data_IF_366445894694
#
_entry.id   IF_366445894694
#
_cell.length_a   1.000
_cell.length_b   1.000
_cell.length_c   1.000
_cell.angle_alpha   90.00
_cell.angle_beta   90.00
_cell.angle_gamma   90.00
#
_symmetry.space_group_name_H-M   'P 1'
#
loop_
_entity.id
_entity.type
_entity.pdbx_description
1 polymer ?
#
# COMPACT_ATOMS: atom_id res chain seq x y z
N UNK A 1 -18.74 7.23 18.75
CA UNK A 1 -19.43 6.18 19.31
C UNK A 1 -17.80 5.13 19.51
N UNK A 2 -17.33 5.00 20.50
CA UNK A 2 -16.27 4.01 20.75
C UNK A 2 -16.60 2.82 20.00
N UNK A 3 -16.04 2.31 19.21
CA UNK A 3 -15.86 0.82 18.94
C UNK A 3 -15.52 0.03 20.28
N UNK A 4 -16.04 -0.93 20.75
CA UNK A 4 -15.69 -1.53 21.73
C UNK A 4 -14.68 -3.14 21.18
N UNK A 5 -13.59 -2.78 21.20
CA UNK A 5 -12.75 -4.04 21.21
C UNK A 5 -12.96 -4.75 22.56
N UNK A 6 -12.73 -6.02 22.38
CA UNK A 6 -13.26 -6.66 23.81
C UNK A 6 -11.93 -6.91 24.51
N UNK A 7 -12.65 -6.47 25.81
CA UNK A 7 -12.05 -6.39 27.32
C UNK A 7 -10.32 -7.13 27.36
N UNK A 8 -9.16 -7.11 26.39
CA UNK A 8 -8.11 -7.26 26.74
C UNK A 8 -7.24 -5.49 26.72
N UNK A 9 -6.47 -5.48 28.05
CA UNK A 9 -6.06 -4.48 28.04
C UNK A 9 -4.76 -3.99 26.56
N UNK A 10 -5.23 -3.13 26.25
CA UNK A 10 -4.71 -2.83 25.01
C UNK A 10 -2.77 -2.35 25.39
N UNK A 11 -2.84 -2.06 26.62
CA UNK A 11 -1.24 -1.91 27.26
C UNK A 11 -0.84 -2.99 28.99
N UNK A 12 -0.88 -4.40 27.83
CA UNK A 12 0.10 -5.35 28.29
C UNK A 12 1.50 -4.83 28.76
N UNK A 13 2.10 -5.18 30.07
CA UNK A 13 3.24 -4.93 30.46
C UNK A 13 4.27 -5.30 29.30
N UNK A 14 4.15 -6.42 28.81
CA UNK A 14 4.70 -6.74 27.01
C UNK A 14 4.73 -5.67 26.14
N UNK A 15 3.21 -5.45 25.51
CA UNK A 15 2.82 -4.16 24.53
C UNK A 15 3.58 -2.89 25.11
N UNK A 16 3.87 -2.43 26.59
CA UNK A 16 4.49 -1.67 26.88
C UNK A 16 5.77 -1.06 26.63
N UNK A 17 6.22 -2.45 26.38
CA UNK A 17 8.13 -2.78 26.26
C UNK A 17 8.30 -2.51 24.44
N UNK A 18 7.44 -3.08 23.75
CA UNK A 18 7.63 -3.34 22.73
C UNK A 18 7.43 -2.18 22.32
N UNK A 19 6.57 -1.20 22.28
CA UNK A 19 6.24 -0.13 21.67
C UNK A 19 6.62 1.01 22.44
N UNK A 20 7.59 0.87 23.12
CA UNK A 20 8.40 1.63 24.88
C UNK A 20 8.93 3.29 23.59
N UNK A 21 9.69 2.41 22.33
CA UNK A 21 10.46 3.18 21.36
C UNK A 21 9.13 4.90 20.90
N UNK A 22 7.91 4.04 20.63
CA UNK A 22 7.03 4.94 19.87
C UNK A 22 6.54 5.38 20.78
N UNK A 23 6.55 5.15 21.84
CA UNK A 23 5.74 6.19 22.59
C UNK A 23 6.39 7.32 23.25
N UNK A 24 7.96 7.41 23.16
CA UNK A 24 8.46 8.21 23.08
C UNK A 24 8.68 9.33 21.95
N UNK A 25 7.78 9.11 20.63
CA UNK A 25 7.71 9.88 19.47
C UNK A 25 7.04 10.77 20.10
N UNK A 26 6.62 12.53 19.93
CA UNK A 26 5.86 13.46 20.87
C UNK A 26 4.28 12.98 19.46
N UNK A 27 5.05 13.55 18.75
CA UNK A 27 3.69 13.27 16.98
C UNK A 27 2.68 11.71 17.59
N UNK A 28 3.84 10.93 18.02
CA UNK A 28 2.64 9.44 17.62
C UNK A 28 1.97 9.31 19.25
N UNK A 29 2.87 9.10 20.18
CA UNK A 29 2.44 9.15 21.77
C UNK A 29 1.94 7.84 21.81
N UNK A 30 0.95 7.82 23.51
CA UNK A 30 0.54 6.51 23.51
C UNK A 30 -0.97 6.97 22.64
N UNK A 31 -1.71 7.61 22.66
CA UNK A 31 -3.08 7.94 21.46
C UNK A 31 -2.88 7.34 20.09
N UNK A 32 -1.57 7.82 19.53
CA UNK A 32 -1.39 7.33 18.42
C UNK A 32 -1.20 6.10 18.58
N UNK A 33 -0.60 5.38 18.98
CA UNK A 33 -0.33 3.61 19.20
C UNK A 33 -1.32 2.93 19.09
N UNK A 34 -2.38 3.82 20.17
CA UNK A 34 -4.05 2.59 20.72
C UNK A 34 -4.89 3.10 19.06
N UNK A 35 -4.77 4.15 18.80
CA UNK A 35 -5.12 4.30 17.09
C UNK A 35 -4.53 2.98 16.05
N UNK A 36 -3.31 2.92 16.05
CA UNK A 36 -2.54 2.10 15.61
C UNK A 36 -3.12 0.84 15.54
N UNK A 37 -3.09 0.41 16.98
CA UNK A 37 -3.95 -0.91 17.12
C UNK A 37 -5.28 -0.98 16.91
N UNK A 38 -5.98 -0.49 16.89
CA UNK A 38 -7.38 -0.33 16.45
C UNK A 38 -7.45 -0.46 14.69
N UNK A 39 -6.48 -0.32 14.41
CA UNK A 39 -6.14 0.17 12.82
C UNK A 39 -6.57 -1.02 11.80
N UNK A 40 -6.64 -0.98 10.72
CA UNK A 40 -6.43 -2.43 10.00
C UNK A 40 -6.09 -1.27 8.60
N UNK A 41 -5.41 -2.03 7.84
CA UNK A 41 -4.45 -2.32 6.21
C UNK A 41 -4.19 -3.40 5.38
N UNK A 42 -4.82 -3.18 4.13
CA UNK A 42 -4.87 -4.12 3.34
C UNK A 42 -3.82 -4.17 2.38
N UNK A 43 -2.91 -4.76 1.83
CA UNK A 43 -1.08 -5.10 1.60
C UNK A 43 -1.67 -5.14 0.47
N UNK A 44 -1.60 -4.85 -1.00
CA UNK A 44 -2.05 -5.47 -2.47
C UNK A 44 -0.79 -5.24 -2.90
N UNK A 45 -0.59 -7.02 -3.02
CA UNK A 45 0.95 -7.38 -3.65
C UNK A 45 1.86 -7.88 -2.34
N UNK A 46 2.19 -8.91 -2.31
CA UNK A 46 3.83 -9.06 -1.48
C UNK A 46 5.03 -9.38 -1.87
N UNK A 47 4.85 -8.37 -2.87
CA UNK A 47 6.20 -8.28 -3.64
C UNK A 47 7.27 -7.51 -3.14
N UNK A 48 8.18 -6.83 -3.47
CA UNK A 48 9.27 -5.72 -3.39
C UNK A 48 8.99 -4.81 -2.67
N UNK A 49 7.64 -3.76 -3.05
CA UNK A 49 7.19 -2.97 -2.43
C UNK A 49 6.56 -3.50 -1.01
N UNK A 50 5.56 -4.37 -1.07
CA UNK A 50 4.67 -4.84 0.07
C UNK A 50 5.56 -5.81 0.97
N UNK A 51 6.98 -6.07 0.66
CA UNK A 51 7.56 -6.97 1.66
C UNK A 51 7.88 -6.26 2.62
N UNK A 52 8.79 -5.56 2.60
CA UNK A 52 9.11 -4.18 3.71
C UNK A 52 7.84 -3.35 4.29
N UNK A 53 6.58 -3.07 3.46
CA UNK A 53 5.64 -2.32 4.13
C UNK A 53 5.06 -3.27 5.30
N UNK A 54 4.85 -4.67 4.62
CA UNK A 54 4.25 -5.19 5.64
C UNK A 54 4.63 -6.33 6.88
N UNK A 55 6.35 -5.78 6.85
CA UNK A 55 6.89 -6.11 7.60
C UNK A 55 7.10 -4.65 8.93
N UNK A 56 7.11 -3.71 8.33
CA UNK A 56 7.11 -2.29 8.90
C UNK A 56 5.57 -2.03 9.47
N UNK A 57 4.61 -1.80 8.95
CA UNK A 57 3.14 -2.16 9.76
C UNK A 57 3.16 -2.67 10.64
N UNK A 58 3.41 -4.37 10.85
CA UNK A 58 3.38 -5.13 11.70
C UNK A 58 4.44 -4.82 12.68
N UNK A 59 5.29 -3.78 12.67
CA UNK A 59 6.64 -4.03 13.55
C UNK A 59 5.70 -2.75 14.57
N UNK A 60 5.28 -1.26 13.56
CA UNK A 60 4.05 -0.36 14.16
C UNK A 60 3.28 -0.88 15.39
N UNK A 61 2.64 -2.07 14.85
CA UNK A 61 1.51 -2.15 16.16
C UNK A 61 0.29 -2.02 15.68
N UNK A 62 0.20 -2.29 13.69
CA UNK A 62 -1.38 -2.41 12.97
C UNK A 62 -2.34 -3.79 14.19
N UNK A 63 -3.11 -3.20 13.82
CA UNK A 63 -3.69 -4.65 15.10
C UNK A 63 -4.49 -5.23 13.59
N UNK A 64 -4.93 -5.23 12.32
CA UNK A 64 -4.89 -5.86 11.51
C UNK A 64 -4.40 -6.22 10.00
N UNK A 65 -3.92 -6.87 9.27
CA UNK A 65 -3.22 -6.85 8.35
C UNK A 65 -4.24 -7.82 7.04
N UNK A 66 -4.41 -7.44 5.96
CA UNK A 66 -5.18 -8.03 5.07
C UNK A 66 -3.68 -8.22 3.94
N UNK A 67 -3.74 -9.45 3.63
CA UNK A 67 -2.45 -9.48 2.51
C UNK A 67 -3.45 -10.05 1.17
N UNK A 68 -3.10 -9.73 0.11
CA UNK A 68 -3.70 -9.80 -1.79
C UNK A 68 -2.35 -10.01 -2.04
N UNK A 69 -2.42 -11.36 -2.85
CA UNK A 69 -1.71 -11.68 -4.21
C UNK A 69 -1.63 -13.06 -4.49
N UNK A 70 -1.91 -13.53 -5.86
CA UNK A 70 -2.05 -14.33 -6.67
C UNK A 70 -0.72 -14.91 -6.98
N UNK A 71 0.25 -14.50 -6.82
CA UNK A 71 1.59 -15.11 -7.30
C UNK A 71 2.18 -16.12 -6.00
N UNK A 72 2.76 -16.91 -6.92
CA UNK A 72 3.51 -18.00 -6.44
C UNK A 72 5.37 -17.63 -5.40
N UNK A 73 5.82 -17.96 -4.40
CA UNK A 73 6.98 -17.46 -4.09
C UNK A 73 7.70 -18.02 -5.06
N UNK A 74 9.11 -17.24 -5.96
CA UNK A 74 9.61 -18.20 -7.02
C UNK A 74 11.41 -17.76 -6.53
N UNK A 75 12.23 -18.36 -6.86
CA UNK A 75 13.60 -18.31 -6.03
C UNK A 75 13.93 -16.67 -6.64
N UNK A 76 13.63 -16.23 -8.18
CA UNK A 76 14.02 -14.83 -8.35
C UNK A 76 13.57 -13.82 -7.95
N UNK A 77 12.64 -13.79 -6.53
CA UNK A 77 12.21 -13.12 -6.08
C UNK A 77 12.94 -12.27 -4.61
N UNK A 78 13.83 -13.48 -4.44
CA UNK A 78 14.74 -13.02 -3.15
C UNK A 78 15.36 -11.93 -3.08
N UNK A 79 15.96 -11.39 -4.15
CA UNK A 79 17.29 -10.05 -4.18
C UNK A 79 15.83 -9.03 -3.76
N UNK A 80 14.79 -9.12 -3.46
CA UNK A 80 14.06 -7.63 -2.92
C UNK A 80 12.59 -7.97 -2.46
N UNK A 81 11.99 -9.19 -2.35
CA UNK A 81 10.90 -9.76 -1.62
C UNK A 81 11.37 -10.32 0.02
N UNK A 82 11.75 -9.71 0.72
CA UNK A 82 12.30 -10.13 1.89
C UNK A 82 11.91 -10.64 3.26
N UNK A 83 10.64 -10.63 2.87
CA UNK A 83 9.56 -11.13 3.73
C UNK A 83 9.41 -12.77 3.39
N UNK A 84 9.51 -13.64 1.93
CA UNK A 84 9.70 -15.04 1.88
C UNK A 84 10.69 -15.14 2.38
N UNK A 85 10.61 -16.54 2.80
CA UNK A 85 12.43 -17.74 3.12
C UNK A 85 12.25 -18.67 1.80
N UNK A 86 13.49 -19.28 2.02
CA UNK A 86 13.84 -20.25 0.66
C UNK A 86 12.97 -21.60 1.01
N UNK A 87 12.19 -21.26 2.01
CA UNK A 87 11.78 -23.14 2.21
C UNK A 87 9.94 -22.51 1.94
N UNK A 88 9.55 -21.19 1.14
CA UNK A 88 8.64 -21.23 0.62
C UNK A 88 8.41 -21.22 -0.46
N UNK A 89 9.31 -21.53 -1.53
CA UNK A 89 9.84 -21.18 -2.73
C UNK A 89 8.32 -22.77 -3.49
N UNK A 90 7.32 -22.26 -4.32
CA UNK A 90 5.91 -22.76 -4.56
C UNK A 90 5.18 -22.40 -3.73
N UNK A 91 4.85 -22.20 -2.85
CA UNK A 91 3.55 -21.61 -2.18
C UNK A 91 2.97 -20.11 -2.61
N UNK A 92 1.65 -19.98 -2.39
CA UNK A 92 1.33 -18.50 -2.40
C UNK A 92 2.15 -17.72 -1.67
N UNK A 93 2.50 -16.59 -2.46
CA UNK A 93 2.85 -14.94 -1.60
C UNK A 93 2.26 -14.68 -0.45
N UNK A 94 0.95 -14.43 -0.89
CA UNK A 94 -0.31 -14.51 0.49
C UNK A 94 -0.06 -15.38 1.79
N UNK A 95 0.55 -16.72 1.41
CA UNK A 95 0.43 -17.22 2.92
C UNK A 95 1.24 -17.19 3.30
N UNK A 96 2.23 -17.65 2.51
CA UNK A 96 4.43 -17.03 2.88
C UNK A 96 4.32 -15.99 3.57
N UNK A 97 3.83 -14.84 3.12
CA UNK A 97 3.88 -13.51 4.03
C UNK A 97 3.17 -13.48 5.08
N UNK A 98 1.95 -14.12 5.38
CA UNK A 98 0.98 -14.31 6.59
C UNK A 98 1.64 -15.22 7.47
N UNK A 99 2.39 -15.88 7.06
CA UNK A 99 3.14 -17.01 8.02
C UNK A 99 4.70 -15.93 8.57
N UNK A 100 5.54 -15.18 7.61
CA UNK A 100 6.11 -14.45 8.34
C UNK A 100 5.88 -13.14 9.49
N UNK A 101 4.50 -12.75 8.96
CA UNK A 101 4.19 -11.55 10.17
C UNK A 101 3.80 -12.25 11.36
N UNK A 102 3.02 -13.60 11.43
CA UNK A 102 2.55 -14.36 12.43
C UNK A 102 3.82 -14.96 13.38
N UNK A 103 4.87 -15.37 12.36
CA UNK A 103 6.00 -15.44 13.46
C UNK A 103 6.70 -14.42 14.02
N UNK A 104 6.99 -12.98 13.16
CA UNK A 104 7.22 -11.95 13.85
C UNK A 104 6.12 -11.44 14.58
N UNK A 105 5.27 -10.95 14.79
CA UNK A 105 4.63 -10.89 15.51
C UNK A 105 3.06 -12.01 16.09
N UNK A 106 3.29 -12.48 16.74
CA UNK A 106 2.35 -13.67 16.87
C UNK A 106 0.39 -13.45 17.03
N UNK A 107 0.44 -12.28 17.54
CA UNK A 107 -1.14 -11.77 18.16
C UNK A 107 -1.45 -10.63 17.06
N UNK A 108 -1.03 -10.91 15.87
CA UNK A 108 -1.04 -9.98 14.74
C UNK A 108 -2.33 -10.86 14.09
N UNK A 109 -3.53 -10.31 14.09
CA UNK A 109 -4.22 -10.53 12.95
C UNK A 109 -4.43 -10.38 11.58
N UNK A 110 -3.95 -11.52 10.66
CA UNK A 110 -3.77 -11.68 9.47
C UNK A 110 -4.72 -12.48 8.73
N UNK A 111 -5.37 -11.61 7.68
CA UNK A 111 -6.16 -12.03 7.00
C UNK A 111 -5.26 -12.55 5.19
N UNK A 112 -5.59 -13.68 4.62
CA UNK A 112 -4.91 -13.96 3.61
C UNK A 112 -5.79 -14.27 2.70
N UNK A 113 -5.74 -13.56 1.75
CA UNK A 113 -6.53 -13.24 0.01
C UNK A 113 -5.70 -13.74 -1.17
N UNK A 114 -4.72 -15.50 -1.47
CA UNK A 114 -4.14 -16.18 -2.25
C UNK A 114 -5.17 -15.88 -3.33
N UNK A 115 -5.38 -14.48 -4.30
CA UNK A 115 -5.85 -14.18 -5.22
C UNK A 115 -5.65 -13.24 -5.65
N UNK A 116 -6.17 -12.65 -6.84
CA UNK A 116 -6.26 -11.74 -8.08
C UNK A 116 -7.15 -10.41 -7.03
N UNK A 117 -6.73 -9.07 -6.88
CA UNK A 117 -7.13 -7.92 -7.31
C UNK A 117 -7.59 -7.77 -8.37
N UNK A 118 -9.43 -8.16 -8.37
CA UNK A 118 -9.96 -7.57 -8.81
C UNK A 118 -11.14 -6.72 -9.34
N UNK A 119 -11.89 -5.90 -10.51
CA UNK A 119 -12.72 -4.95 -10.23
C UNK A 119 -13.98 -5.15 -9.44
N UNK A 120 -14.64 -6.92 -9.03
CA UNK A 120 -15.38 -7.45 -8.82
C UNK A 120 -14.90 -8.06 -7.08
N UNK A 121 -13.74 -7.29 -7.01
CA UNK A 121 -13.57 -8.11 -5.50
C UNK A 121 -13.16 -6.80 -4.52
N UNK A 122 -12.53 -5.57 -5.43
CA UNK A 122 -11.37 -4.47 -5.14
C UNK A 122 -12.23 -3.57 -4.13
N UNK A 123 -13.31 -3.12 -4.43
CA UNK A 123 -14.33 -2.76 -3.84
C UNK A 123 -14.90 -2.73 -2.22
N UNK A 124 -15.34 -4.31 -2.32
CA UNK A 124 -15.43 -5.35 -1.20
C UNK A 124 -14.67 -5.26 -0.27
N UNK A 125 -13.40 -5.96 -0.53
CA UNK A 125 -12.29 -5.95 0.57
C UNK A 125 -11.79 -4.62 0.77
N UNK A 126 -11.75 -3.26 -0.32
CA UNK A 126 -11.04 -2.11 0.17
C UNK A 126 -12.05 -1.43 1.85
N UNK A 127 -13.51 -1.83 1.83
CA UNK A 127 -14.54 -1.78 2.54
C UNK A 127 -14.41 -2.10 3.83
N UNK A 128 -13.56 -2.88 3.84
CA UNK A 128 -12.97 -3.92 5.53
C UNK A 128 -11.98 -3.41 6.09
N UNK A 129 -11.24 -2.48 5.39
CA UNK A 129 -9.92 -1.74 5.85
C UNK A 129 -10.07 -0.29 6.13
N UNK A 130 -8.82 0.21 6.97
CA UNK A 130 -9.10 1.85 7.01
C UNK A 130 -8.10 2.43 6.59
N UNK A 131 -7.35 1.60 5.68
CA UNK A 131 -6.02 1.89 4.66
C UNK A 131 -5.48 0.93 4.14
N UNK A 132 -5.18 1.42 2.57
CA UNK A 132 -4.62 0.13 1.69
C UNK A 132 -3.17 0.93 1.20
N UNK A 133 -2.27 0.23 1.46
CA UNK A 133 -0.86 0.15 0.59
C UNK A 133 -1.05 -0.75 -0.96
N UNK A 134 -1.10 -0.11 -1.83
CA UNK A 134 -0.51 -0.71 -3.28
C UNK A 134 1.05 -0.82 -3.29
N UNK A 135 1.59 -2.46 -3.22
CA UNK A 135 2.77 -2.62 -3.14
C UNK A 135 2.35 -3.47 -4.84
N UNK A 136 1.68 -3.41 -5.53
CA UNK A 136 1.76 -4.01 -6.82
C UNK A 136 2.54 -3.44 -7.85
N UNK A 137 3.01 -4.18 -8.75
CA UNK A 137 3.92 -3.99 -10.32
C UNK A 137 3.76 -3.14 -11.60
N UNK A 138 1.78 -3.68 -11.15
CA UNK A 138 1.29 -3.36 -12.77
C UNK A 138 0.22 -2.07 -12.80
N UNK A 139 0.57 -1.27 -13.99
CA UNK A 139 -0.23 -0.03 -13.99
C UNK A 139 -1.76 -0.61 -14.23
N UNK A 140 -2.01 -1.64 -14.60
CA UNK A 140 -3.85 -1.94 -14.23
C UNK A 140 -3.97 -2.45 -12.20
N UNK A 141 -3.45 -3.23 -11.81
CA UNK A 141 -3.53 -3.06 -10.67
C UNK A 141 -3.69 -1.89 -9.89
N UNK A 142 -2.88 -0.92 -10.19
CA UNK A 142 -2.47 0.44 -9.71
C UNK A 142 -3.75 1.30 -10.33
N UNK A 143 -3.95 1.23 -10.86
CA UNK A 143 -5.21 2.53 -11.43
C UNK A 143 -6.48 1.40 -10.89
N UNK A 144 -6.55 0.39 -10.75
CA UNK A 144 -7.83 -0.93 -9.85
C UNK A 144 -7.70 -0.27 -8.63
N UNK A 145 -6.48 -0.51 -8.28
CA UNK A 145 -6.57 0.10 -6.65
C UNK A 145 -7.25 1.56 -6.48
N UNK A 146 -6.74 2.64 -7.43
CA UNK A 146 -6.63 3.82 -7.06
C UNK A 146 -8.23 4.30 -7.40
N UNK A 147 -8.80 3.55 -8.25
CA UNK A 147 -10.46 3.44 -8.79
C UNK A 147 -11.11 3.24 -7.28
N UNK A 148 -10.21 2.15 -7.22
CA UNK A 148 -11.39 1.22 -5.50
C UNK A 148 -11.12 2.07 -4.85
N UNK A 149 -9.86 2.76 -4.09
CA UNK A 149 -9.91 3.63 -3.05
C UNK A 149 -10.98 5.03 -3.19
N UNK A 150 -11.14 5.95 -4.27
CA UNK A 150 -11.54 6.85 -4.60
C UNK A 150 -13.24 6.73 -4.29
N UNK A 151 -13.87 5.56 -4.91
CA UNK A 151 -14.78 4.84 -4.66
C UNK A 151 -15.51 4.75 -3.38
N UNK A 152 -14.48 3.81 -2.85
CA UNK A 152 -14.93 3.59 -1.42
C UNK A 152 -14.53 4.00 -0.19
N UNK A 153 -13.99 5.28 -0.37
CA UNK A 153 -13.60 6.90 0.28
C UNK A 153 -12.41 6.27 1.59
N UNK A 154 -11.68 5.33 0.72
CA UNK A 154 -10.50 4.69 1.89
C UNK A 154 -9.32 5.39 1.06
N UNK A 155 -8.30 5.63 2.29
CA UNK A 155 -6.94 6.08 1.68
C UNK A 155 -6.11 4.99 1.10
N UNK A 156 -5.15 5.76 0.39
CA UNK A 156 -4.32 4.58 -0.61
C UNK A 156 -2.81 5.28 -1.05
N UNK A 157 -1.99 4.53 -0.19
CA UNK A 157 -0.59 4.59 -0.28
C UNK A 157 -0.42 4.25 -1.59
N UNK A 158 -0.59 4.94 -2.52
CA UNK A 158 0.26 4.21 -3.97
C UNK A 158 1.62 4.53 -3.96
N UNK A 159 2.51 3.76 -4.63
CA UNK A 159 3.74 3.74 -5.20
C UNK A 159 4.40 2.61 -6.43
N UNK A 160 5.02 3.60 -6.92
CA UNK A 160 6.47 2.90 -8.10
C UNK A 160 7.73 2.54 -7.62
N UNK A 161 8.49 1.81 -8.59
CA UNK A 161 9.28 1.38 -7.98
C UNK A 161 10.56 0.65 -9.40
N UNK A 162 11.56 1.23 -9.97
CA UNK A 162 11.97 0.92 -11.05
C UNK A 162 13.82 1.29 -10.91
N UNK A 163 14.47 0.41 -11.39
CA UNK A 163 15.91 0.63 -11.10
C UNK A 163 16.22 1.01 -9.52
N UNK A 164 16.85 1.81 -9.39
CA UNK A 164 17.14 2.68 -8.57
C UNK A 164 16.32 3.94 -8.23
N UNK A 165 15.06 4.29 -8.66
CA UNK A 165 14.01 5.18 -8.68
C UNK A 165 13.01 4.81 -8.34
N UNK A 166 12.48 5.76 -7.44
CA UNK A 166 10.99 5.53 -6.90
C UNK A 166 9.73 6.59 -6.89
N UNK A 167 8.28 6.23 -6.86
CA UNK A 167 7.51 7.66 -6.33
C UNK A 167 6.58 7.16 -5.50
N UNK A 168 6.15 8.09 -5.08
CA UNK A 168 4.89 7.42 -4.37
C UNK A 168 3.78 8.76 -4.05
N UNK A 169 2.75 8.33 -3.73
CA UNK A 169 1.79 9.23 -4.15
C UNK A 169 0.35 8.56 -3.10
N UNK A 170 0.04 9.59 -1.41
CA UNK A 170 -1.07 9.33 -0.93
C UNK A 170 -2.01 10.25 -1.27
N UNK A 171 -3.05 8.84 -1.40
CA UNK A 171 -4.64 9.46 -1.94
C UNK A 171 -5.39 9.55 -0.95
N UNK A 172 -5.87 10.47 -0.38
CA UNK A 172 -6.97 10.80 0.69
C UNK A 172 -8.42 11.26 -0.18
N UNK A 173 -9.30 10.38 -0.46
CA UNK A 173 -10.39 10.85 -1.05
C UNK A 173 -11.08 11.95 -0.36
N UNK A 174 -11.53 12.75 -1.13
CA UNK A 174 -12.26 14.37 -1.27
C UNK A 174 -10.79 15.39 -0.50
N UNK A 175 -9.52 14.99 -0.23
CA UNK A 175 -8.85 15.98 0.10
C UNK A 175 -8.17 16.38 -0.50
N UNK A 176 -7.70 15.90 -1.68
CA UNK A 176 -6.03 15.83 -2.91
C UNK A 176 -6.53 14.94 -4.15
N UNK A 177 -5.51 15.13 -4.70
CA UNK A 177 -5.51 14.63 -6.56
C UNK A 177 -5.54 13.01 -5.79
N UNK A 178 -6.10 11.83 -7.49
CA UNK A 178 -5.53 11.08 -7.14
C UNK A 178 -4.63 10.20 -7.98
N UNK A 179 -4.12 9.24 -8.46
CA UNK A 179 -3.01 8.78 -9.65
C UNK A 179 -3.72 9.08 -10.91
N UNK A 180 -4.91 9.14 -11.07
CA UNK A 180 -5.32 9.59 -12.38
C UNK A 180 -5.30 10.89 -12.83
N UNK A 181 -5.47 11.61 -11.93
CA UNK A 181 -4.87 13.65 -11.51
C UNK A 181 -3.41 13.47 -12.02
N UNK A 182 -2.35 12.55 -11.50
CA UNK A 182 -0.95 12.96 -11.98
C UNK A 182 -0.84 12.28 -13.40
N UNK A 183 -1.04 11.39 -13.87
CA UNK A 183 -1.15 10.50 -14.93
C UNK A 183 -2.57 9.66 -15.25
N UNK A 184 -3.73 10.97 -15.78
CA UNK A 184 -4.29 10.47 -16.85
C UNK A 184 -4.81 9.31 -17.20
N UNK A 185 -4.01 9.01 -18.28
CA UNK A 185 -4.08 7.93 -18.79
C UNK A 185 -3.01 6.57 -18.18
N UNK A 186 -3.52 5.37 -18.27
CA UNK A 186 -2.64 4.49 -18.37
C UNK A 186 -1.83 3.83 -18.72
N UNK A 187 -0.23 3.84 -18.53
CA UNK A 187 0.59 3.84 -19.28
C UNK A 187 1.07 2.97 -20.32
N UNK A 188 1.12 2.71 -21.65
CA UNK A 188 1.71 1.46 -22.31
C UNK A 188 2.75 0.58 -21.89
N UNK A 189 3.17 -0.69 -22.00
CA UNK A 189 3.96 -0.78 -22.00
C UNK A 189 5.37 -0.59 -22.35
N UNK A 190 5.02 0.04 -23.85
CA UNK A 190 6.25 0.70 -24.66
C UNK A 190 6.71 1.85 -24.11
N UNK A 191 5.55 2.10 -23.40
CA UNK A 191 6.41 4.10 -22.76
C UNK A 191 6.57 3.57 -21.42
N UNK A 192 6.34 2.58 -20.52
CA UNK A 192 6.59 2.37 -19.51
C UNK A 192 7.00 0.32 -18.97
N UNK A 193 8.23 0.26 -18.94
CA UNK A 193 8.67 -1.00 -18.86
C UNK A 193 9.02 -1.28 -17.31
N UNK A 194 7.99 -3.15 -17.59
CA UNK A 194 7.79 -3.21 -16.11
C UNK A 194 9.26 -3.64 -15.74
N UNK A 195 9.01 -3.91 -14.07
CA UNK A 195 9.86 -4.20 -13.52
C UNK A 195 11.27 -5.43 -13.95
N UNK A 196 10.16 -6.39 -14.42
CA UNK A 196 11.07 -7.58 -15.33
C UNK A 196 12.17 -7.51 -16.29
N UNK A 197 11.51 -6.18 -16.97
CA UNK A 197 12.20 -5.36 -18.37
C UNK A 197 13.15 -4.76 -17.92
N UNK A 198 13.46 -3.85 -17.18
CA UNK A 198 14.03 -2.83 -17.06
C UNK A 198 15.13 -2.77 -15.81
N UNK A 199 14.45 -4.44 -14.81
CA UNK A 199 15.67 -4.53 -13.92
C UNK A 199 14.98 -3.10 -12.19
N UNK A 200 15.45 -3.89 -11.04
CA UNK A 200 15.62 -3.31 -9.79
C UNK A 200 15.91 -3.55 -8.73
N UNK A 201 16.41 -2.87 -8.07
CA UNK A 201 17.75 -2.79 -6.83
C UNK A 201 16.75 -3.16 -5.66
N UNK A 202 16.71 -4.28 -5.05
CA UNK A 202 16.15 -4.71 -3.87
C UNK A 202 16.27 -3.52 -2.88
N UNK A 203 16.89 -3.43 -2.49
CA UNK A 203 17.29 -1.99 -1.46
C UNK A 203 16.38 -0.73 -2.28
N UNK A 204 15.97 -0.65 -3.34
CA UNK A 204 15.61 0.36 -3.57
C UNK A 204 13.94 0.19 -3.49
N UNK A 205 13.42 -1.11 -3.86
CA UNK A 205 12.15 -1.38 -3.49
C UNK A 205 12.01 -1.54 -1.49
N UNK A 206 13.16 -1.63 -1.01
CA UNK A 206 13.51 -1.43 0.23
C UNK A 206 12.77 -0.25 1.09
N UNK A 207 13.58 1.19 0.20
CA UNK A 207 13.43 2.35 1.03
C UNK A 207 12.14 2.78 0.53
N UNK A 208 11.32 2.56 -0.84
CA UNK A 208 10.28 3.11 -1.31
C UNK A 208 8.99 2.35 -0.58
N UNK A 209 9.13 0.82 0.23
CA UNK A 209 7.58 -0.01 0.06
C UNK A 209 7.94 0.23 2.29
N UNK A 210 8.88 0.61 2.92
CA UNK A 210 9.61 0.79 4.15
C UNK A 210 8.38 2.43 4.23
N UNK A 211 8.69 3.16 3.27
CA UNK A 211 7.95 4.59 3.32
C UNK A 211 6.47 4.39 2.93
N UNK A 212 6.28 3.66 2.42
CA UNK A 212 4.64 3.52 2.19
C UNK A 212 4.24 3.33 3.24
N UNK A 213 4.78 2.11 4.08
CA UNK A 213 4.25 1.84 5.89
C UNK A 213 4.68 3.14 6.51
N UNK A 214 5.58 4.15 6.01
CA UNK A 214 5.71 5.42 6.94
C UNK A 214 3.90 6.44 6.89
N UNK A 215 3.56 6.02 5.00
CA UNK A 215 2.85 7.13 5.40
C UNK A 215 1.46 6.45 5.54
N UNK A 216 1.11 5.38 5.68
CA UNK A 216 -0.01 4.73 6.62
C UNK A 216 -0.15 4.81 7.55
N UNK A 217 1.17 4.55 8.46
CA UNK A 217 1.51 4.72 9.80
C UNK A 217 0.68 5.86 10.63
N UNK A 218 1.58 7.72 9.87
CA UNK A 218 0.77 8.72 10.02
C UNK A 218 -0.43 8.76 9.75
N UNK A 219 -0.99 8.54 8.47
CA UNK A 219 -2.41 8.38 7.98
C UNK A 219 -3.33 8.08 9.94
N UNK A 220 -2.94 6.99 9.73
CA UNK A 220 -3.60 5.98 10.88
C UNK A 220 -3.75 6.39 12.30
N UNK A 221 -2.59 6.76 12.82
CA UNK A 221 -2.19 7.10 13.98
C UNK A 221 -2.28 9.09 14.28
N UNK A 222 -2.64 9.88 13.19
CA UNK A 222 -3.17 10.70 13.14
C UNK A 222 -1.66 11.57 13.59
N UNK A 223 -0.54 10.74 13.15
CA UNK A 223 0.82 11.83 13.75
C UNK A 223 1.22 12.89 12.77
N UNK A 224 0.84 13.01 11.38
CA UNK A 224 0.84 14.34 10.45
C UNK A 224 -0.44 14.52 10.08
N UNK A 225 -0.62 15.70 9.33
CA UNK A 225 -1.54 15.96 8.29
C UNK A 225 -1.38 14.98 6.95
N UNK A 226 -2.54 14.86 6.65
CA UNK A 226 -2.74 14.46 5.30
C UNK A 226 -1.70 14.98 4.46
N UNK A 227 -0.31 14.35 3.80
CA UNK A 227 0.71 15.05 2.68
C UNK A 227 -0.51 14.59 1.05
N UNK A 228 -1.93 15.14 1.12
CA UNK A 228 -2.58 14.77 0.11
C UNK A 228 -2.50 16.28 -0.76
N UNK A 229 -1.63 15.50 -2.06
CA UNK A 229 -1.51 16.28 -3.06
C UNK A 229 0.41 16.46 -3.33
N UNK A 230 0.67 15.57 -2.41
CA UNK A 230 1.95 15.57 -2.59
C UNK A 230 2.79 14.06 -3.51
N UNK A 231 3.10 14.59 -4.63
CA UNK A 231 4.18 12.90 -5.16
C UNK A 231 5.57 13.47 -4.71
N UNK A 232 5.88 12.36 -4.04
CA UNK A 232 7.37 12.03 -3.95
C UNK A 232 7.59 11.31 -4.83
N UNK A 233 9.39 11.72 -5.01
CA UNK A 233 10.19 11.18 -6.10
C UNK A 233 11.89 10.83 -5.17
N UNK A 234 12.05 9.49 -5.44
CA UNK A 234 13.31 9.52 -4.67
C UNK A 234 13.99 8.45 -6.10
N UNK A 235 15.60 9.40 -6.51
CA UNK A 235 16.35 8.27 -7.12
C UNK A 235 17.68 8.23 -5.83
N UNK A 236 17.52 6.67 -5.91
CA UNK A 236 18.90 6.13 -4.74
C UNK A 236 19.97 6.19 -5.27
N UNK A 237 20.41 6.36 -6.92
CA UNK A 237 21.70 6.39 -7.59
C UNK A 237 22.43 7.83 -7.00
N UNK A 238 21.71 8.93 -7.28
CA UNK A 238 21.88 10.10 -6.78
C UNK A 238 21.82 10.82 -5.38
N UNK A 239 20.30 9.65 -4.67
CA UNK A 239 20.81 10.40 -3.29
C UNK A 239 19.58 11.65 -3.47
N UNK A 240 18.93 11.61 -4.24
CA UNK A 240 17.76 12.75 -5.03
C UNK A 240 16.62 12.46 -4.30
N UNK A 241 15.61 13.54 -3.47
CA UNK A 241 14.22 13.06 -3.07
C UNK A 241 13.36 14.66 -3.07
N UNK A 242 12.65 14.53 -3.82
CA UNK A 242 11.92 15.42 -4.58
C UNK A 242 10.42 15.48 -4.53
N UNK A 243 9.51 16.58 -4.09
CA UNK A 243 8.05 16.54 -3.60
C UNK A 243 7.70 17.77 -4.53
N UNK A 244 6.92 17.17 -5.12
CA UNK A 244 6.47 18.14 -5.97
C UNK A 244 4.82 18.10 -5.88
N UNK A 245 4.28 19.33 -5.69
CA UNK A 245 2.62 19.62 -5.53
C UNK A 245 1.81 18.96 -6.62
N UNK A 246 0.93 18.44 -6.24
CA UNK A 246 -0.19 18.00 -7.13
C UNK A 246 -1.66 18.91 -6.94
N UNK A 247 -2.09 19.03 -8.00
CA UNK A 247 -3.41 19.85 -8.21
C UNK A 247 -4.60 18.56 -7.89
N UNK A 248 -5.74 18.50 -7.50
CA UNK A 248 -6.99 18.02 -7.86
C UNK A 248 -7.32 18.49 -9.25
N UNK A 249 -7.13 17.53 -9.99
CA UNK A 249 -8.03 17.69 -11.58
C UNK A 249 -9.45 17.64 -11.65
N UNK A 250 -10.54 18.82 -11.46
CA UNK A 250 -11.60 19.24 -11.44
C UNK A 250 -12.73 18.33 -12.67
N UNK A 251 -11.76 17.55 -13.78
CA UNK A 251 -12.60 16.69 -14.97
C UNK A 251 -12.13 15.31 -14.45
N UNK A 252 -11.22 15.49 -13.60
CA UNK A 252 -10.73 13.69 -13.13
C UNK A 252 -11.97 12.77 -12.77
N UNK A 253 -12.03 11.96 -14.19
CA UNK A 253 -13.32 10.71 -13.82
C UNK A 253 -13.48 10.07 -12.70
N UNK A 254 -13.01 9.86 -11.88
CA UNK A 254 -13.11 9.22 -10.87
C UNK A 254 -13.11 10.49 -9.24
N UNK A 255 -12.17 10.99 -9.24
CA UNK A 255 -12.03 12.43 -8.11
C UNK A 255 -12.84 13.82 -8.57
N UNK A 256 -12.83 14.06 -9.62
CA UNK A 256 -13.11 15.07 -10.11
C UNK A 256 -14.56 15.85 -9.36
N UNK A 257 -15.15 17.06 -10.26
CA UNK A 257 -16.22 17.16 -9.51
C UNK A 257 -17.78 16.86 -10.10
N UNK A 258 -17.66 16.11 -11.29
CA UNK A 258 -18.40 15.25 -11.71
C UNK A 258 -17.53 14.14 -12.45
N UNK A 259 -17.46 13.02 -11.70
CA UNK A 259 -17.19 11.83 -11.42
C UNK A 259 -18.02 10.80 -12.50
N UNK A 260 -17.13 10.29 -13.76
CA UNK A 260 -18.04 9.04 -14.24
C UNK A 260 -17.78 7.83 -13.83
N UNK A 261 -16.63 7.63 -13.00
CA UNK A 261 -16.53 6.14 -12.64
C UNK A 261 -16.68 6.10 -11.16
N UNK A 262 -17.98 5.28 -11.23
CA UNK A 262 -18.46 5.42 -9.81
C UNK A 262 -18.38 4.03 -8.95
N UNK A 263 -17.92 2.82 -9.79
CA UNK A 263 -17.34 1.42 -9.13
C UNK A 263 -16.17 1.25 -10.48
N UNK A 264 -15.26 0.44 -9.89
CA UNK A 264 -13.83 -0.17 -10.70
C UNK A 264 -14.58 -0.71 -11.43
N UNK A 265 -13.91 0.12 -12.72
CA UNK A 265 -14.08 -0.34 -14.13
C UNK A 265 -14.22 -2.06 -14.32
N UNK A 266 -14.11 -2.38 -15.50
CA UNK A 266 -14.15 -4.10 -15.70
C UNK A 266 -12.67 -4.25 -16.65
N UNK A 267 -12.17 -5.14 -16.15
CA UNK A 267 -10.91 -5.17 -16.69
C UNK A 267 -10.38 -4.86 -17.49
N UNK A 268 -11.28 -4.88 -18.94
CA UNK A 268 -10.50 -4.60 -20.33
C UNK A 268 -10.36 -2.86 -20.33
N UNK A 269 -10.99 -2.24 -19.23
CA UNK A 269 -10.43 -1.27 -19.57
C UNK A 269 -9.38 -0.58 -18.57
N UNK A 270 -8.90 -1.45 -17.95
CA UNK A 270 -7.16 -1.00 -17.42
C UNK A 270 -6.57 -1.50 -18.44
N UNK A 271 -6.51 -2.44 -19.14
CA UNK A 271 -5.90 -2.74 -20.66
C UNK A 271 -5.22 -1.15 -21.34
N UNK A 272 -3.92 -0.91 -21.13
CA UNK A 272 -3.23 0.28 -21.60
C UNK A 272 -3.29 -0.11 -23.05
N UNK A 273 -3.53 -1.55 -24.13
CA UNK A 273 -3.47 -1.06 -24.92
C UNK A 273 -4.63 -0.92 -25.64
N UNK A 274 -5.65 -1.03 -25.08
CA UNK A 274 -7.32 -0.69 -25.60
C UNK A 274 -7.52 1.08 -25.02
N UNK A 275 -6.81 1.71 -23.92
CA UNK A 275 -6.91 3.25 -23.52
C UNK A 275 -6.55 3.89 -24.77
N UNK A 276 -5.68 3.48 -26.40
CA UNK A 276 -5.46 4.61 -26.96
C UNK A 276 -6.50 4.35 -28.13
N UNK A 277 -7.65 4.10 -28.21
CA UNK A 277 -8.88 4.28 -28.75
C UNK A 277 -9.58 5.07 -28.79
N UNK A 278 -9.29 6.40 -28.41
CA UNK A 278 -10.31 7.35 -28.51
C UNK A 278 -9.49 8.66 -28.74
#
# INVERSE_FOLDING_TARGET
MPIRYNNLMIWSGENTLRYSRNLLVEELGEAGQERLFASSVLVVGAGGLGSPALLYLAAAGIGRIGVIDDDRVDITNFNRQVIHRADAVGQWKADSAAAALRAFRPDLAVDVYPEALTAANAAALFRRYDAVVDGSDTFPTKYLCNDAAVVTRRPLVHAGVLRFGGQMLTVVPGEGPCLRCVIPRIPSRKDSPGCAEAGIVGAAAGVVGAWQAMEAIKLLSGAAPSPGGILLTIDTLSNEVSRLTVVRDRSCPVCGEHPRIAEPLAAAEYDPERSCAV
#
